data_IF_228408538198
#
_entry.id   IF_228408538198
#
_cell.length_a   1.000
_cell.length_b   1.000
_cell.length_c   1.000
_cell.angle_alpha   90.00
_cell.angle_beta   90.00
_cell.angle_gamma   90.00
#
_symmetry.space_group_name_H-M   'P 1'
#
loop_
_entity.id
_entity.type
_entity.pdbx_description
1 polymer ?
#
# COMPACT_ATOMS: atom_id res chain seq x y z
N UNK A 1 7.52 -7.56 -27.25
CA UNK A 1 7.55 -8.11 -25.83
C UNK A 1 6.43 -6.98 -25.53
N UNK A 2 7.46 -5.63 -25.05
CA UNK A 2 5.86 -4.24 -24.86
C UNK A 2 4.51 -4.46 -25.62
N UNK A 3 4.70 -4.14 -26.61
CA UNK A 3 3.41 -4.11 -27.10
C UNK A 3 2.69 -4.84 -26.86
N UNK A 4 2.70 -6.68 -26.64
CA UNK A 4 2.22 -7.65 -26.57
C UNK A 4 1.12 -7.68 -25.22
N UNK A 5 2.55 -6.80 -24.30
CA UNK A 5 2.04 -6.94 -22.75
C UNK A 5 0.70 -5.79 -22.86
N UNK A 6 1.04 -4.52 -23.65
CA UNK A 6 0.04 -3.60 -23.83
C UNK A 6 -1.44 -4.04 -24.67
N UNK A 7 -1.27 -5.03 -25.81
CA UNK A 7 -2.55 -5.30 -26.15
C UNK A 7 -3.11 -6.40 -25.21
N UNK A 8 -2.78 -7.00 -24.49
CA UNK A 8 -3.33 -7.62 -23.56
C UNK A 8 -3.90 -6.94 -22.73
N UNK A 9 -3.14 -5.62 -21.57
CA UNK A 9 -3.78 -5.38 -20.89
C UNK A 9 -5.30 -4.40 -21.68
N UNK A 10 -5.09 -4.02 -22.49
CA UNK A 10 -6.28 -3.47 -23.27
C UNK A 10 -7.34 -4.36 -22.81
N UNK A 11 -7.65 -5.34 -22.91
CA UNK A 11 -8.80 -6.29 -22.76
C UNK A 11 -9.02 -6.99 -21.35
N UNK A 12 -7.72 -7.18 -21.03
CA UNK A 12 -7.61 -7.73 -18.94
C UNK A 12 -7.72 -6.77 -18.09
N UNK A 13 -7.04 -5.39 -18.49
CA UNK A 13 -6.65 -4.87 -17.13
C UNK A 13 -7.52 -4.66 -16.47
N UNK A 14 -7.09 -4.41 -14.95
CA UNK A 14 -8.18 -4.51 -13.76
C UNK A 14 -9.00 -2.94 -13.78
N UNK A 15 -10.26 -2.93 -13.94
CA UNK A 15 -10.75 -1.87 -13.21
C UNK A 15 -10.86 -1.48 -11.93
N UNK A 16 -9.65 -0.73 -11.23
CA UNK A 16 -9.55 -0.10 -9.91
C UNK A 16 -10.14 1.23 -9.80
N UNK A 17 -10.36 1.78 -8.71
CA UNK A 17 -11.19 3.09 -8.34
C UNK A 17 -10.03 4.02 -8.84
N UNK A 18 -8.54 3.64 -7.73
CA UNK A 18 -7.48 4.62 -8.00
C UNK A 18 -7.10 5.03 -9.40
N UNK A 19 -7.40 3.84 -10.49
CA UNK A 19 -6.84 4.08 -12.12
C UNK A 19 -7.79 5.10 -12.97
N UNK A 20 -9.10 5.57 -12.28
CA UNK A 20 -10.19 6.31 -12.60
C UNK A 20 -9.45 8.14 -12.33
N UNK A 21 -8.83 8.36 -11.79
CA UNK A 21 -8.14 9.55 -11.40
C UNK A 21 -6.52 9.72 -11.47
N UNK A 22 -5.79 11.22 -11.65
CA UNK A 22 -4.78 11.30 -11.88
C UNK A 22 -4.90 12.67 -10.89
N UNK A 23 -5.67 13.06 -9.91
CA UNK A 23 -5.27 13.54 -8.54
C UNK A 23 -4.28 12.95 -7.85
N UNK A 24 -3.06 13.61 -7.47
CA UNK A 24 -1.62 13.12 -6.58
C UNK A 24 -2.34 12.88 -5.27
N UNK A 25 -3.40 13.06 -4.46
CA UNK A 25 -3.70 12.70 -3.30
C UNK A 25 -4.39 11.59 -3.22
N UNK A 26 -5.53 11.24 -3.97
CA UNK A 26 -5.90 9.94 -4.28
C UNK A 26 -4.88 8.96 -5.02
N UNK A 27 -3.58 9.15 -5.83
CA UNK A 27 -3.05 8.23 -6.16
C UNK A 27 -2.32 7.80 -4.72
N UNK A 28 -1.45 8.89 -4.17
CA UNK A 28 -0.58 8.27 -2.83
C UNK A 28 -1.50 7.92 -1.68
N UNK A 29 -2.63 7.81 -1.38
CA UNK A 29 -4.02 6.86 -0.61
C UNK A 29 -3.82 5.96 -1.27
N UNK A 30 -4.00 5.65 -2.38
CA UNK A 30 -4.25 4.32 -3.21
C UNK A 30 -2.68 3.25 -2.56
N UNK A 31 -1.69 3.82 -3.31
CA UNK A 31 -0.08 3.53 -3.05
C UNK A 31 -0.06 3.21 -2.02
N UNK A 32 -0.17 3.99 -0.54
CA UNK A 32 0.38 3.78 0.26
C UNK A 32 -1.06 2.44 0.99
N UNK A 33 -2.16 2.55 0.70
CA UNK A 33 -2.95 1.32 0.92
C UNK A 33 -2.55 0.19 0.52
N UNK A 34 -2.12 -0.01 -1.07
CA UNK A 34 -1.79 -1.39 -1.31
C UNK A 34 -0.25 -1.64 -0.74
N UNK A 35 0.89 -1.44 -0.36
CA UNK A 35 1.85 -1.93 0.50
C UNK A 35 1.62 -3.08 1.22
N UNK A 36 2.12 -4.32 0.65
CA UNK A 36 1.94 -5.28 1.93
C UNK A 36 0.28 -5.31 1.31
N UNK A 37 -0.55 -5.23 1.17
CA UNK A 37 -2.60 -5.21 1.27
C UNK A 37 -2.86 -5.96 -0.40
N UNK A 38 -3.61 -7.11 -0.32
CA UNK A 38 -4.59 -7.30 -1.31
C UNK A 38 -5.65 -6.42 -1.83
N UNK A 39 -5.40 -6.10 -3.19
CA UNK A 39 -6.32 -5.40 -3.79
C UNK A 39 -7.27 -5.55 -3.53
N UNK A 40 -8.65 -6.66 -3.36
CA UNK A 40 -9.58 -6.99 -2.77
C UNK A 40 -9.77 -6.24 -1.52
N UNK A 41 -9.16 -6.12 -0.59
CA UNK A 41 -8.87 -5.65 0.66
C UNK A 41 -9.27 -4.17 0.35
N UNK A 42 -8.34 -3.61 -0.18
CA UNK A 42 -8.07 -1.90 -0.31
C UNK A 42 -9.26 -1.43 -1.14
N UNK A 43 -9.96 -1.95 -1.88
CA UNK A 43 -11.40 -1.36 -2.80
C UNK A 43 -11.77 -0.66 -2.30
N UNK A 44 -13.27 -1.52 -1.38
CA UNK A 44 -13.97 -1.29 -0.09
C UNK A 44 -13.19 -0.05 0.75
N UNK A 45 -11.98 -0.10 0.98
CA UNK A 45 -11.66 0.96 1.94
C UNK A 45 -10.94 2.16 1.42
N UNK A 46 -10.38 2.22 0.29
CA UNK A 46 -10.50 2.96 -0.57
C UNK A 46 -11.49 4.18 -1.21
N UNK A 47 -12.43 3.85 -1.40
CA UNK A 47 -13.50 3.88 -1.62
C UNK A 47 -14.28 5.01 -0.38
N UNK A 48 -14.65 4.32 0.87
CA UNK A 48 -15.02 5.18 1.46
C UNK A 48 -13.88 6.06 2.05
N UNK A 49 -12.50 5.87 2.01
CA UNK A 49 -11.48 7.37 2.49
C UNK A 49 -11.93 8.13 1.79
N UNK A 50 -11.62 7.91 0.19
CA UNK A 50 -11.82 9.24 -0.26
C UNK A 50 -13.60 9.81 -0.17
N UNK A 51 -13.94 9.34 -0.32
CA UNK A 51 -15.74 9.70 0.32
C UNK A 51 -15.50 10.77 1.45
N UNK A 52 -14.79 10.00 2.78
CA UNK A 52 -15.07 10.91 3.93
C UNK A 52 -13.85 11.83 3.97
N UNK A 53 -12.46 11.48 3.07
CA UNK A 53 -11.39 12.54 2.83
C UNK A 53 -11.00 12.66 2.05
N UNK A 54 -12.26 14.17 0.55
CA UNK A 54 -12.12 14.01 -0.05
C UNK A 54 -10.46 14.52 -0.69
N UNK A 55 -10.24 15.26 -0.04
CA UNK A 55 -8.78 16.41 -0.50
C UNK A 55 -8.19 15.85 0.95
N UNK A 56 -6.59 16.24 0.14
CA UNK A 56 -5.47 16.47 1.46
C UNK A 56 -5.75 17.12 2.56
N UNK A 57 -6.27 18.66 1.98
CA UNK A 57 -6.89 18.98 3.81
C UNK A 57 -7.72 18.32 4.56
N UNK A 58 -8.65 17.96 3.95
CA UNK A 58 -9.79 17.05 4.50
C UNK A 58 -9.09 15.85 5.62
N UNK A 59 -8.03 14.95 4.90
CA UNK A 59 -7.20 14.29 5.80
C UNK A 59 -6.56 14.93 6.51
N UNK A 60 -5.79 16.23 6.93
CA UNK A 60 -4.80 16.81 7.49
C UNK A 60 -5.44 17.34 8.54
N UNK A 61 -7.22 17.87 8.03
CA UNK A 61 -7.50 18.62 9.57
C UNK A 61 -8.25 17.54 10.39
N UNK A 62 -8.44 15.82 10.04
CA UNK A 62 -8.70 14.92 10.64
C UNK A 62 -8.25 14.38 11.74
N UNK A 63 -9.23 14.16 12.63
CA UNK A 63 -8.59 13.61 14.31
C UNK A 63 -7.67 12.40 13.98
N UNK A 64 -6.62 12.14 14.25
CA UNK A 64 -5.61 11.40 14.01
C UNK A 64 -5.97 9.84 14.33
N UNK A 65 -7.01 9.66 15.61
CA UNK A 65 -8.02 8.66 16.03
C UNK A 65 -9.05 8.11 14.95
N UNK A 66 -9.69 9.32 14.29
CA UNK A 66 -10.69 8.92 12.87
C UNK A 66 -9.74 7.62 11.90
N UNK A 67 -8.62 8.38 11.78
CA UNK A 67 -7.95 8.13 10.51
C UNK A 67 -7.42 6.71 11.19
N UNK A 68 -6.82 6.41 12.45
CA UNK A 68 -6.32 5.11 12.83
C UNK A 68 -7.92 4.12 12.74
N UNK A 69 -9.30 4.35 13.34
CA UNK A 69 -10.05 3.84 13.04
C UNK A 69 -10.47 3.17 11.78
N UNK A 70 -10.82 4.47 10.92
CA UNK A 70 -10.79 4.16 9.50
C UNK A 70 -9.80 2.85 8.31
N UNK A 71 -8.36 2.95 8.82
CA UNK A 71 -7.58 2.04 8.74
C UNK A 71 -7.91 0.37 8.88
N UNK A 72 -8.42 0.52 10.02
CA UNK A 72 -8.57 -0.97 10.46
C UNK A 72 -9.07 -1.94 9.13
N UNK A 73 -8.62 -2.99 10.10
CA UNK A 73 -8.27 -4.24 8.65
C UNK A 73 -7.60 -4.43 7.18
N UNK A 74 -6.56 -3.36 7.09
CA UNK A 74 -6.01 -2.95 6.71
C UNK A 74 -4.84 -3.73 6.79
N UNK A 75 -4.37 -3.44 8.21
CA UNK A 75 -3.35 -3.95 8.51
C UNK A 75 -2.11 -2.90 8.62
N UNK A 76 -0.63 -3.41 9.32
CA UNK A 76 0.62 -2.61 8.78
C UNK A 76 -0.10 -0.91 8.99
N UNK A 77 -0.57 -0.62 10.21
CA UNK A 77 -1.82 0.98 10.86
C UNK A 77 -0.67 1.90 10.72
N UNK A 78 0.84 1.58 11.43
CA UNK A 78 1.78 2.84 11.28
C UNK A 78 1.75 3.43 9.73
N UNK A 79 1.28 3.18 9.00
CA UNK A 79 1.02 3.65 7.49
C UNK A 79 0.10 4.68 7.57
N UNK A 80 -1.54 4.66 8.47
CA UNK A 80 -2.58 5.68 8.18
C UNK A 80 -1.80 6.75 9.04
N UNK A 81 -0.95 6.46 10.28
CA UNK A 81 0.17 7.90 11.08
C UNK A 81 0.72 8.34 9.78
N UNK A 82 1.47 7.71 9.43
CA UNK A 82 2.08 8.50 8.14
C UNK A 82 1.84 9.32 6.73
N UNK A 83 0.15 8.44 6.76
CA UNK A 83 -0.07 9.35 5.58
C UNK A 83 -1.03 10.32 6.13
N UNK A 84 -1.43 10.05 7.31
CA UNK A 84 -2.23 11.56 7.80
C UNK A 84 -0.83 12.64 8.04
N UNK A 85 0.21 12.42 8.67
CA UNK A 85 1.21 13.47 8.60
C UNK A 85 1.80 13.79 7.18
N UNK A 86 1.96 12.78 6.33
CA UNK A 86 2.38 13.21 4.94
C UNK A 86 1.24 14.06 5.10
N UNK A 87 -0.26 14.06 4.75
CA UNK A 87 -1.23 15.25 4.55
C UNK A 87 -0.96 16.53 5.17
N UNK A 88 -0.83 16.35 6.53
CA UNK A 88 -0.75 17.63 7.26
C UNK A 88 0.78 18.43 6.78
N UNK A 89 1.99 17.65 6.35
CA UNK A 89 2.56 18.26 5.72
C UNK A 89 2.75 18.98 4.60
N UNK A 90 1.77 18.39 3.34
CA UNK A 90 1.61 18.95 2.12
C UNK A 90 0.80 20.23 2.41
N UNK A 91 -0.53 19.81 3.16
CA UNK A 91 -1.61 21.06 3.67
C UNK A 91 -0.89 22.07 4.03
N UNK A 92 0.10 21.95 5.63
CA UNK A 92 1.01 22.83 5.08
C UNK A 92 1.89 23.86 4.41
N UNK A 93 2.90 23.01 3.70
CA UNK A 93 3.91 23.63 2.72
C UNK A 93 3.47 23.16 1.79
N UNK A 94 2.89 22.65 0.81
CA UNK A 94 2.36 22.26 -0.12
C UNK A 94 2.94 20.87 -0.74
N UNK A 95 3.24 19.89 -2.04
CA UNK A 95 3.96 18.91 -2.43
C UNK A 95 4.89 19.50 -2.81
N UNK A 96 6.14 18.67 -1.80
CA UNK A 96 7.61 19.08 -2.28
C UNK A 96 7.83 18.13 -2.94
N UNK A 97 9.36 18.54 -4.07
CA UNK A 97 9.90 18.45 -5.29
C UNK A 97 10.52 16.89 -5.28
N UNK A 98 10.61 16.37 -3.99
CA UNK A 98 10.80 14.92 -3.70
C UNK A 98 9.90 14.49 -2.47
N UNK A 99 9.44 13.74 -3.45
CA UNK A 99 8.11 13.03 -2.30
C UNK A 99 8.73 11.94 -1.33
N UNK A 100 10.22 11.62 -1.53
CA UNK A 100 10.48 10.68 -0.86
C UNK A 100 10.96 11.30 0.85
N UNK A 101 10.60 13.03 0.33
CA UNK A 101 10.59 13.39 2.18
C UNK A 101 9.52 13.48 3.00
N UNK A 102 8.24 13.04 2.58
CA UNK A 102 7.22 12.63 3.15
C UNK A 102 7.30 11.50 3.98
N UNK A 103 6.68 11.41 5.02
CA UNK A 103 6.39 10.14 6.01
C UNK A 103 5.71 9.03 5.25
N UNK A 104 6.81 7.94 4.85
CA UNK A 104 5.85 6.56 4.95
C UNK A 104 6.11 6.73 3.37
N UNK A 105 6.66 7.92 2.55
CA UNK A 105 7.03 7.55 1.10
C UNK A 105 8.21 7.11 0.72
N UNK A 106 8.48 6.15 0.46
CA UNK A 106 9.52 5.43 -0.04
C UNK A 106 9.69 5.84 -2.23
N UNK A 107 11.04 5.41 -2.78
CA UNK A 107 11.07 5.79 -3.93
C UNK A 107 9.78 5.04 -4.83
N UNK A 108 9.78 4.13 -4.54
CA UNK A 108 8.47 2.95 -5.26
C UNK A 108 7.07 4.37 -5.26
N UNK A 109 6.80 4.14 -4.10
CA UNK A 109 5.13 5.23 -3.85
C UNK A 109 5.70 6.60 -4.56
N UNK A 110 6.98 7.39 -4.38
CA UNK A 110 6.98 8.63 -5.60
C UNK A 110 7.23 8.51 -6.60
N UNK A 111 8.05 7.35 -7.46
CA UNK A 111 7.70 6.77 -8.92
C UNK A 111 6.17 6.69 -9.03
N UNK A 112 5.50 5.88 -8.46
CA UNK A 112 4.15 5.46 -8.27
C UNK A 112 3.38 6.88 -8.73
N UNK A 113 3.36 7.68 -7.58
CA UNK A 113 2.31 9.18 -8.04
C UNK A 113 3.32 9.95 -9.40
N UNK A 114 4.04 10.30 -9.34
CA UNK A 114 4.59 10.88 -10.16
C UNK A 114 4.29 10.39 -11.88
N UNK A 115 4.36 8.65 -11.64
CA UNK A 115 4.08 8.07 -13.04
C UNK A 115 2.21 8.35 -13.08
N UNK A 116 1.04 8.24 -12.49
CA UNK A 116 -0.15 8.35 -12.12
C UNK A 116 -1.14 9.32 -11.72
N UNK A 117 -0.35 10.03 -11.51
CA UNK A 117 -0.83 11.67 -11.46
C UNK A 117 0.12 12.29 -12.42
N UNK A 118 1.17 12.42 -12.52
CA UNK A 118 1.56 13.48 -13.40
C UNK A 118 2.35 12.78 -14.80
N UNK A 119 1.63 11.94 -14.73
CA UNK A 119 2.01 11.32 -15.93
C UNK A 119 3.76 10.91 -16.92
N UNK A 120 4.72 11.40 -15.62
CA UNK A 120 6.25 11.29 -15.72
C UNK A 120 6.29 9.94 -16.34
N UNK A 121 7.68 10.40 -17.11
CA UNK A 121 8.22 9.02 -17.86
C UNK A 121 9.34 8.52 -17.16
N UNK A 122 8.43 7.63 -15.64
CA UNK A 122 9.18 6.86 -14.57
C UNK A 122 8.28 5.86 -14.58
N UNK A 123 9.28 4.64 -14.58
CA UNK A 123 8.65 2.98 -14.42
C UNK A 123 8.48 2.66 -12.74
N UNK A 124 7.49 3.03 -11.93
CA UNK A 124 7.31 2.48 -10.70
C UNK A 124 7.78 1.42 -10.55
N UNK A 125 9.18 0.26 -9.82
CA UNK A 125 9.33 -0.56 -9.62
C UNK A 125 9.42 -1.12 -8.53
N UNK A 126 8.37 -2.08 -8.67
CA UNK A 126 7.84 -3.06 -7.38
C UNK A 126 7.92 -4.19 -7.39
N UNK A 127 8.04 -5.34 -6.41
CA UNK A 127 8.26 -6.42 -6.35
C UNK A 127 7.83 -7.28 -7.93
N UNK A 128 6.58 -6.82 -8.23
CA UNK A 128 6.02 -7.58 -9.40
C UNK A 128 6.73 -7.26 -10.76
N UNK A 129 7.17 -5.81 -10.59
CA UNK A 129 8.10 -5.71 -12.22
C UNK A 129 9.11 -5.65 -12.21
N UNK A 130 9.96 -6.36 -10.68
CA UNK A 130 11.46 -6.62 -11.33
C UNK A 130 10.97 -7.62 -10.99
N UNK A 131 10.62 -8.62 -10.61
CA UNK A 131 10.02 -10.50 -10.71
C UNK A 131 10.00 -10.23 -12.62
N UNK A 132 9.22 -9.99 -13.24
CA UNK A 132 8.87 -9.58 -14.40
C UNK A 132 10.33 -9.21 -15.47
N UNK A 133 10.61 -8.22 -15.27
CA UNK A 133 12.03 -8.02 -15.85
C UNK A 133 13.00 -8.57 -15.35
N UNK A 134 13.30 -9.63 -14.74
CA UNK A 134 14.39 -10.56 -13.91
C UNK A 134 13.91 -11.57 -14.76
N UNK A 135 12.62 -11.98 -15.48
CA UNK A 135 12.61 -13.14 -15.64
C UNK A 135 11.98 -13.42 -17.01
N UNK A 136 11.32 -12.10 -17.69
CA UNK A 136 12.12 -11.98 -19.16
C UNK A 136 13.65 -11.68 -19.87
N UNK A 137 14.20 -10.53 -18.76
CA UNK A 137 15.41 -10.35 -19.07
C UNK A 137 15.20 -9.34 -19.63
N UNK A 138 13.72 -8.56 -20.03
CA UNK A 138 13.16 -7.38 -20.98
C UNK A 138 13.30 -6.10 -19.60
N UNK A 139 13.91 -5.14 -20.34
CA UNK A 139 13.30 -3.58 -19.69
C UNK A 139 12.48 -2.93 -20.25
N UNK A 140 10.99 -3.04 -19.44
CA UNK A 140 10.09 -2.61 -19.62
C UNK A 140 10.31 -0.71 -19.49
N UNK A 141 8.99 -0.02 -20.49
CA UNK A 141 9.45 1.62 -20.15
C UNK A 141 8.08 1.86 -19.10
N UNK A 142 7.90 2.84 -18.89
CA UNK A 142 7.29 3.58 -18.03
C UNK A 142 5.62 3.35 -18.77
N UNK A 143 5.42 3.56 -19.65
CA UNK A 143 4.33 3.09 -20.80
C UNK A 143 3.02 1.65 -20.18
N UNK A 144 4.02 0.83 -19.88
CA UNK A 144 3.80 -0.53 -19.48
C UNK A 144 3.67 -0.63 -17.89
N UNK A 145 3.63 0.59 -16.97
CA UNK A 145 4.00 0.53 -15.63
C UNK A 145 2.20 -0.38 -15.21
N UNK A 146 1.10 0.31 -15.19
CA UNK A 146 0.05 -0.59 -15.00
C UNK A 146 -0.42 -1.91 -15.51
N UNK A 147 -0.04 -2.20 -16.79
CA UNK A 147 0.11 -3.50 -17.46
C UNK A 147 0.91 -4.38 -16.73
N UNK A 148 2.05 -4.32 -16.52
CA UNK A 148 3.43 -4.93 -15.78
C UNK A 148 2.68 -5.21 -14.06
N UNK A 149 2.07 -4.49 -13.39
CA UNK A 149 1.51 -4.57 -11.94
C UNK A 149 0.34 -5.24 -12.24
N UNK A 150 -0.69 -5.94 -12.87
CA UNK A 150 -1.56 -6.51 -13.11
C UNK A 150 -1.16 -7.99 -13.66
N UNK A 151 -0.18 -7.77 -14.63
CA UNK A 151 0.41 -9.06 -15.31
C UNK A 151 1.26 -10.00 -13.99
N UNK A 152 1.99 -9.17 -12.97
CA UNK A 152 2.48 -9.57 -11.94
C UNK A 152 1.38 -10.31 -10.73
N UNK A 153 0.23 -9.15 -10.65
CA UNK A 153 -0.91 -9.86 -9.95
C UNK A 153 -1.53 -10.79 -10.10
N UNK A 154 -1.25 -11.04 -11.30
CA UNK A 154 -2.83 -12.13 -11.91
C UNK A 154 -1.95 -13.36 -12.18
N UNK A 155 -0.76 -12.97 -13.44
CA UNK A 155 -0.20 -14.34 -14.16
C UNK A 155 0.81 -14.29 -13.66
N UNK A 156 1.95 -13.24 -13.95
CA UNK A 156 2.91 -14.01 -13.32
C UNK A 156 3.36 -13.82 -12.01
N UNK A 157 2.85 -14.90 -11.02
CA UNK A 157 2.86 -15.43 -9.39
C UNK A 157 4.13 -15.49 -9.17
N UNK A 158 4.14 -15.27 -8.20
CA UNK A 158 5.76 -15.40 -7.07
C UNK A 158 6.40 -16.83 -7.32
N UNK A 159 5.04 -17.40 -7.01
CA UNK A 159 6.03 -19.69 -6.96
C UNK A 159 5.39 -20.08 -8.35
N UNK A 160 4.04 -20.12 -8.57
CA UNK A 160 3.81 -20.74 -9.99
C UNK A 160 2.87 -19.97 -10.79
N UNK A 161 3.85 -19.24 -11.19
CA UNK A 161 3.03 -18.76 -12.74
C UNK A 161 2.49 -19.26 -13.62
N UNK A 162 1.06 -18.83 -13.88
CA UNK A 162 0.17 -18.93 -15.20
C UNK A 162 0.81 -18.70 -16.56
N UNK A 163 1.77 -18.97 -17.29
CA UNK A 163 2.76 -19.23 -18.23
C UNK A 163 1.74 -19.64 -19.45
N UNK A 164 0.77 -20.54 -19.17
CA UNK A 164 -0.17 -20.72 -20.73
C UNK A 164 -1.14 -19.35 -20.88
N UNK A 165 -1.14 -18.72 -19.34
CA UNK A 165 -1.87 -17.31 -19.93
C UNK A 165 -1.54 -16.20 -20.08
N UNK A 166 -0.27 -16.46 -20.09
CA UNK A 166 0.68 -15.21 -20.58
C UNK A 166 0.94 -14.44 -21.84
N UNK A 167 0.55 -13.19 -21.93
CA UNK A 167 0.97 -12.82 -23.20
C UNK A 167 2.67 -12.81 -23.50
N UNK A 168 3.31 -13.12 -22.48
CA UNK A 168 4.88 -13.22 -23.18
C UNK A 168 5.09 -14.36 -23.16
N UNK A 169 4.73 -15.72 -23.13
CA UNK A 169 4.93 -16.73 -23.49
C UNK A 169 5.46 -17.39 -24.23
N UNK A 170 5.48 -16.68 -25.66
CA UNK A 170 6.55 -16.99 -26.45
C UNK A 170 7.96 -16.57 -26.52
N UNK A 171 8.08 -15.36 -26.21
CA UNK A 171 9.16 -14.74 -25.33
C UNK A 171 10.10 -14.90 -23.93
N UNK A 172 9.15 -15.28 -23.53
CA UNK A 172 9.93 -15.49 -21.77
C UNK A 172 10.94 -16.78 -21.98
N UNK A 173 12.02 -16.33 -21.34
CA UNK A 173 12.97 -17.43 -21.02
C UNK A 173 13.05 -18.24 -19.48
N UNK A 174 12.13 -18.08 -18.85
CA UNK A 174 11.70 -18.44 -17.33
C UNK A 174 10.35 -18.88 -17.81
N UNK A 175 9.61 -18.94 -19.01
CA UNK A 175 8.48 -20.08 -19.31
C UNK A 175 8.70 -21.41 -18.40
N UNK A 176 7.29 -21.66 -17.95
CA UNK A 176 7.23 -22.85 -17.29
C UNK A 176 7.83 -23.31 -15.92
N UNK A 177 8.75 -22.37 -15.35
CA UNK A 177 9.55 -22.75 -14.20
C UNK A 177 9.26 -22.67 -12.91
N UNK A 178 9.20 -23.04 -11.80
CA UNK A 178 8.78 -22.77 -10.31
C UNK A 178 9.70 -21.90 -9.57
N UNK A 179 9.23 -20.95 -8.67
CA UNK A 179 10.34 -20.47 -8.07
C UNK A 179 10.01 -20.43 -6.65
N UNK A 180 11.09 -20.68 -6.01
CA UNK A 180 11.02 -20.23 -4.25
C UNK A 180 10.13 -19.26 -3.70
N UNK A 181 9.61 -18.90 -3.08
CA UNK A 181 9.41 -17.24 -2.28
C UNK A 181 10.93 -17.00 -1.32
N UNK A 182 11.09 -15.75 -1.89
CA UNK A 182 12.17 -15.03 -0.98
C UNK A 182 11.79 -15.08 0.29
N UNK A 183 10.54 -14.93 0.75
CA UNK A 183 9.76 -14.71 2.22
C UNK A 183 9.33 -15.70 2.65
N UNK A 184 9.33 -16.25 3.95
CA UNK A 184 8.06 -17.36 4.55
C UNK A 184 7.51 -16.06 5.55
N UNK A 185 6.50 -15.56 5.58
CA UNK A 185 5.96 -14.91 6.37
C UNK A 185 5.56 -15.96 7.56
N UNK A 186 5.81 -15.86 8.83
CA UNK A 186 5.28 -16.85 9.94
C UNK A 186 3.66 -16.53 10.34
N UNK A 187 3.07 -18.22 10.43
CA UNK A 187 1.62 -17.49 11.04
C UNK A 187 1.08 -16.35 11.83
N UNK A 188 -0.28 -15.38 11.47
CA UNK A 188 -0.34 -14.80 12.06
C UNK A 188 -1.05 -14.80 13.20
N UNK A 189 -1.75 -16.19 13.46
CA UNK A 189 -2.05 -16.89 14.76
C UNK A 189 -1.11 -16.99 16.28
N UNK A 190 -1.05 -16.34 17.29
CA UNK A 190 -0.22 -16.51 18.19
C UNK A 190 1.36 -15.54 17.96
N UNK A 191 1.33 -15.13 16.99
CA UNK A 191 2.18 -13.97 16.59
C UNK A 191 1.71 -12.53 17.38
N UNK A 192 2.97 -12.16 17.89
CA UNK A 192 3.26 -10.18 17.96
C UNK A 192 2.57 -9.72 17.66
N UNK A 193 2.39 -9.76 15.60
CA UNK A 193 1.39 -8.91 15.48
C UNK A 193 -0.25 -8.81 15.38
N UNK A 194 -0.65 -10.02 16.25
CA UNK A 194 -1.84 -10.65 16.62
C UNK A 194 -2.07 -9.92 18.12
N UNK A 195 -1.24 -9.54 18.76
CA UNK A 195 -1.10 -9.31 20.29
C UNK A 195 -1.16 -7.96 19.69
N UNK A 196 -0.44 -6.92 19.12
CA UNK A 196 -0.53 -5.70 18.93
C UNK A 196 -2.23 -5.34 18.22
N UNK A 197 -2.63 -6.05 17.03
CA UNK A 197 -3.97 -5.82 16.07
C UNK A 197 -4.95 -5.91 17.53
N UNK A 198 -4.84 -6.84 18.33
CA UNK A 198 -6.00 -6.99 19.21
C UNK A 198 -5.64 -5.99 20.51
N UNK A 199 -4.85 -5.39 20.70
CA UNK A 199 -4.39 -4.11 21.60
C UNK A 199 -5.14 -3.21 21.04
N UNK A 200 -4.72 -2.89 19.78
CA UNK A 200 -5.61 -1.52 19.11
C UNK A 200 -6.46 -1.62 18.77
N UNK A 201 -7.39 -2.35 18.78
CA UNK A 201 -8.91 -2.93 18.45
C UNK A 201 -9.30 -2.86 19.42
N UNK A 202 -8.75 -3.04 20.96
CA UNK A 202 -9.74 -2.72 22.28
C UNK A 202 -9.59 -1.16 22.22
N UNK A 203 -8.40 -0.54 22.06
CA UNK A 203 -8.02 0.94 22.81
C UNK A 203 -8.96 1.78 21.44
N UNK A 204 -9.04 1.16 20.11
CA UNK A 204 -10.05 1.37 19.46
C UNK A 204 -11.52 1.48 19.78
N UNK A 205 -11.82 0.62 20.63
CA UNK A 205 -13.28 0.80 20.84
C UNK A 205 -13.40 1.57 22.04
N UNK A 206 -12.52 1.54 23.73
CA UNK A 206 -12.27 2.80 23.93
C UNK A 206 -11.20 2.97 24.84
N UNK A 207 -11.16 4.42 26.03
CA UNK A 207 -9.86 3.72 26.51
C UNK A 207 -9.83 2.85 27.46
N UNK A 208 -8.70 2.10 28.00
CA UNK A 208 -8.17 1.11 28.77
C UNK A 208 -7.33 1.49 29.58
N UNK A 209 -6.96 0.72 31.00
CA UNK A 209 -6.06 1.15 31.71
C UNK A 209 -4.70 0.07 30.99
N UNK A 210 -3.73 0.83 31.30
CA UNK A 210 -2.67 -0.24 30.74
C UNK A 210 -2.20 -1.46 31.67
N UNK A 211 -2.35 -1.75 32.94
CA UNK A 211 -2.61 -3.08 33.14
C UNK A 211 -3.65 -3.95 32.60
N UNK A 212 -4.67 -3.70 32.18
CA UNK A 212 -5.25 -4.18 31.61
C UNK A 212 -5.42 -4.97 30.17
N UNK A 213 -4.13 -4.51 29.25
CA UNK A 213 -3.71 -4.73 27.99
C UNK A 213 -2.23 -5.58 27.96
N UNK A 214 -1.96 -5.96 26.91
CA UNK A 214 -0.83 -6.17 26.60
C UNK A 214 0.30 -5.34 26.50
N UNK A 215 1.03 -5.19 27.64
CA UNK A 215 2.43 -3.72 27.96
C UNK A 215 2.96 -3.97 27.06
N UNK A 216 3.76 -4.82 26.20
CA UNK A 216 4.74 -5.13 25.03
C UNK A 216 4.10 -4.13 23.96
N UNK A 217 2.59 -4.73 23.67
CA UNK A 217 1.95 -4.55 22.46
C UNK A 217 1.80 -2.75 22.70
N UNK A 218 1.05 -3.00 23.61
CA UNK A 218 0.83 -1.10 23.41
C UNK A 218 2.31 -0.25 23.45
N UNK A 219 3.32 -0.33 24.28
CA UNK A 219 5.16 0.56 23.79
C UNK A 219 4.95 0.10 22.50
N UNK A 220 4.69 -0.48 21.95
CA UNK A 220 5.15 -0.80 20.49
C UNK A 220 3.69 0.21 19.58
N UNK A 221 2.63 -0.14 20.12
CA UNK A 221 1.67 0.94 19.25
C UNK A 221 2.42 2.39 19.22
N UNK A 222 2.77 2.32 20.92
CA UNK A 222 2.96 3.98 21.02
C UNK A 222 4.23 4.08 20.74
N UNK A 223 5.28 4.03 20.36
CA UNK A 223 6.05 4.07 19.50
C UNK A 223 5.96 4.34 18.09
N UNK A 224 4.67 3.54 17.63
CA UNK A 224 4.20 3.84 16.15
C UNK A 224 3.33 4.95 15.94
N UNK A 225 3.14 5.65 17.20
CA UNK A 225 2.01 6.72 17.18
C UNK A 225 0.73 6.32 17.08
N UNK A 226 0.23 5.05 17.63
CA UNK A 226 -1.02 4.47 16.55
C UNK A 226 -1.53 4.55 18.64
N UNK A 227 -0.87 4.44 19.33
CA UNK A 227 -1.57 5.13 20.71
C UNK A 227 -1.24 6.04 21.96
N UNK A 228 -1.41 6.73 22.59
CA UNK A 228 -1.01 7.62 23.72
C UNK A 228 -1.27 7.43 25.41
N UNK A 229 -0.27 6.47 25.88
CA UNK A 229 -0.31 6.60 27.65
C UNK A 229 -0.75 7.71 28.27
N UNK A 230 -1.35 8.46 28.91
CA UNK A 230 -1.81 9.65 30.02
C UNK A 230 -2.16 8.99 31.01
N UNK A 231 -1.46 9.14 32.25
CA UNK A 231 -1.90 8.53 33.54
C UNK A 231 -2.02 7.49 33.61
N UNK A 232 -1.83 6.43 33.23
CA UNK A 232 -1.72 5.08 32.89
C UNK A 232 -3.16 4.25 32.30
N UNK A 233 -3.58 4.89 31.43
CA UNK A 233 -5.03 5.31 30.32
C UNK A 233 -4.40 5.51 29.13
N UNK A 234 -4.45 4.06 28.23
CA UNK A 234 -4.06 3.81 26.66
C UNK A 234 -5.52 4.42 25.97
N UNK A 235 -5.22 5.51 25.16
CA UNK A 235 -6.33 5.79 23.94
C UNK A 235 -5.80 5.92 23.01
N UNK A 236 -6.31 6.07 21.60
CA UNK A 236 -5.86 6.55 20.23
C UNK A 236 -5.39 7.85 20.60
N UNK A 237 -4.59 8.87 19.88
CA UNK A 237 -4.08 10.12 20.11
C UNK A 237 -5.04 10.82 19.42
N UNK A 238 -4.96 12.34 19.92
CA UNK A 238 -6.02 13.28 19.68
C UNK A 238 -5.67 14.09 18.09
#
# INVERSE_FOLDING_TARGET
MEDALLTWFDSNGRDLPWRRTNDPYSVLVSEVMLQQTQVERVRPRYVAWIERWPTVQALADAPLADVIKAWRGLGYDRRAVNLHRAATHIAAHGWPDDLTDLPGVGRYTADAVARFAHQAAVLPIDVNVSRIQERTGFKFTHRSAAALMDLGATICLARVPRCGECPLTGTCPARGRRFEPARKQSPFEGSFRQRRSRTLQEVSESARQLEQLDEEAVRALERDGLVAIVDGIVRLPS
#
